data_IF_749384792312
#
_entry.id   IF_749384792312
#
_cell.length_a   1.000
_cell.length_b   1.000
_cell.length_c   1.000
_cell.angle_alpha   90.00
_cell.angle_beta   90.00
_cell.angle_gamma   90.00
#
_symmetry.space_group_name_H-M   'P 1'
#
loop_
_entity.id
_entity.type
_entity.pdbx_description
1 polymer ?
#
# COMPACT_ATOMS: atom_id res chain seq x y z
N UNK A 1 -6.51 -11.07 -30.13
CA UNK A 1 -7.13 -9.24 -29.07
C UNK A 1 -6.86 -9.74 -27.66
N UNK A 2 -6.07 -9.35 -27.04
CA UNK A 2 -6.23 -9.16 -25.72
C UNK A 2 -6.98 -9.28 -24.91
N UNK A 3 -7.88 -9.68 -23.99
CA UNK A 3 -9.12 -9.21 -23.61
C UNK A 3 -8.52 -9.08 -22.53
N UNK A 4 -9.13 -8.01 -21.79
CA UNK A 4 -8.22 -8.07 -20.13
C UNK A 4 -8.78 -8.67 -19.24
N UNK A 5 -8.03 -9.52 -18.57
CA UNK A 5 -8.77 -10.54 -17.72
C UNK A 5 -8.76 -10.05 -16.39
N UNK A 6 -9.41 -8.82 -16.65
CA UNK A 6 -9.32 -8.21 -14.97
C UNK A 6 -10.52 -6.96 -15.38
N UNK A 7 -11.43 -7.18 -14.44
CA UNK A 7 -12.28 -5.73 -14.29
C UNK A 7 -12.01 -5.09 -13.34
N UNK A 8 -12.02 -3.79 -13.11
CA UNK A 8 -11.97 -2.76 -12.11
C UNK A 8 -13.46 -3.07 -11.67
N UNK A 9 -13.38 -3.56 -10.30
CA UNK A 9 -14.34 -3.01 -9.46
C UNK A 9 -14.76 -1.75 -8.01
N UNK A 10 -13.28 -1.35 -8.23
CA UNK A 10 -12.93 0.03 -7.21
C UNK A 10 -11.80 0.26 -7.25
N UNK A 11 -11.61 1.88 -6.84
CA UNK A 11 -9.81 2.31 -6.64
C UNK A 11 -8.58 1.41 -6.39
N UNK A 12 -8.81 0.22 -5.96
CA UNK A 12 -7.97 -0.79 -6.19
C UNK A 12 -8.18 -1.84 -6.17
N UNK A 13 -9.33 -2.11 -6.44
CA UNK A 13 -10.18 -3.81 -6.51
C UNK A 13 -10.45 -4.02 -8.09
N UNK A 14 -10.16 -5.27 -8.45
CA UNK A 14 -10.12 -5.93 -9.69
C UNK A 14 -10.97 -7.34 -9.13
N UNK A 15 -11.69 -7.67 -10.43
CA UNK A 15 -12.42 -8.84 -10.56
C UNK A 15 -11.52 -9.40 -11.81
N UNK A 16 -10.93 -11.03 -11.33
CA UNK A 16 -10.71 -11.84 -12.41
C UNK A 16 -11.74 -12.11 -13.04
N UNK A 17 -11.69 -12.38 -14.70
CA UNK A 17 -12.92 -12.26 -15.53
C UNK A 17 -12.29 -13.93 -15.99
N UNK A 18 -11.18 -14.14 -16.15
CA UNK A 18 -10.97 -15.72 -16.64
C UNK A 18 -10.37 -16.43 -15.93
N UNK A 19 -9.70 -18.02 -15.67
CA UNK A 19 -8.82 -18.74 -15.03
C UNK A 19 -7.54 -18.53 -15.05
N UNK A 20 -6.49 -17.97 -14.17
CA UNK A 20 -5.11 -17.90 -14.60
C UNK A 20 -4.09 -18.42 -13.51
N UNK A 21 -3.09 -18.58 -14.08
CA UNK A 21 -2.00 -19.53 -13.50
C UNK A 21 -0.60 -18.59 -13.43
N UNK A 22 -0.33 -17.92 -12.20
CA UNK A 22 1.05 -17.19 -12.20
C UNK A 22 1.91 -17.96 -11.70
N UNK A 23 2.93 -18.67 -11.94
CA UNK A 23 4.13 -19.58 -11.53
C UNK A 23 3.47 -20.93 -10.73
N UNK A 24 3.59 -20.53 -9.42
CA UNK A 24 2.69 -21.31 -8.40
C UNK A 24 1.39 -21.51 -8.12
N UNK A 25 0.73 -20.30 -8.42
CA UNK A 25 -0.91 -19.71 -7.76
C UNK A 25 -1.39 -19.96 -9.09
N UNK A 26 -2.55 -20.57 -8.59
CA UNK A 26 -3.91 -20.60 -9.68
C UNK A 26 -4.80 -19.61 -8.42
N UNK A 27 -5.57 -18.74 -9.64
CA UNK A 27 -6.78 -17.49 -9.63
C UNK A 27 -7.90 -18.26 -10.48
N UNK A 28 -8.99 -17.81 -9.54
CA UNK A 28 -10.14 -18.20 -10.44
C UNK A 28 -11.05 -17.31 -10.64
N UNK A 29 -12.02 -17.83 -11.83
CA UNK A 29 -12.83 -16.44 -12.21
C UNK A 29 -13.68 -15.40 -10.89
N UNK A 30 -14.06 -14.87 -10.99
CA UNK A 30 -14.71 -14.40 -9.90
C UNK A 30 -14.12 -13.91 -8.33
N UNK A 31 -12.72 -13.85 -8.38
CA UNK A 31 -11.37 -13.88 -7.32
C UNK A 31 -11.29 -11.82 -7.05
N UNK A 32 -11.14 -11.62 -6.43
CA UNK A 32 -11.34 -10.06 -6.20
C UNK A 32 -9.99 -10.60 -5.78
N UNK A 33 -8.96 -9.04 -6.75
CA UNK A 33 -7.58 -9.10 -6.58
C UNK A 33 -7.56 -7.18 -6.01
N UNK A 34 -7.19 -7.28 -4.79
CA UNK A 34 -6.96 -5.66 -3.96
C UNK A 34 -5.23 -5.68 -4.00
N UNK A 35 -5.37 -4.31 -4.30
CA UNK A 35 -3.51 -3.67 -4.38
C UNK A 35 -3.85 -2.99 -2.83
N UNK A 36 -3.46 -3.21 -2.11
CA UNK A 36 -3.74 -2.18 -0.53
C UNK A 36 -2.42 -1.92 -0.43
N UNK A 37 -2.18 -0.71 -1.31
CA UNK A 37 -0.98 0.45 -0.92
C UNK A 37 -1.52 1.79 -0.23
N UNK A 38 -1.17 1.79 0.97
CA UNK A 38 -1.21 3.48 1.84
C UNK A 38 -0.65 4.20 0.85
N UNK A 39 -1.75 5.61 0.33
CA UNK A 39 -1.21 6.63 -0.27
C UNK A 39 -0.51 7.63 0.69
N UNK A 40 0.45 8.80 -0.52
CA UNK A 40 0.95 9.17 0.66
C UNK A 40 0.28 10.44 1.66
N UNK A 41 -0.99 10.84 1.18
CA UNK A 41 -1.97 11.51 1.29
C UNK A 41 -2.47 11.02 2.90
N UNK A 42 -2.97 9.27 2.96
CA UNK A 42 -3.27 8.54 4.07
C UNK A 42 -2.11 8.41 5.17
N UNK A 43 -0.68 8.27 5.02
CA UNK A 43 0.45 8.48 5.40
C UNK A 43 0.57 9.35 6.23
N UNK A 44 0.42 10.75 5.32
CA UNK A 44 0.30 12.23 6.26
C UNK A 44 -0.82 11.99 6.97
N UNK A 45 -2.03 11.67 6.52
CA UNK A 45 -2.92 11.47 7.69
C UNK A 45 -2.74 11.03 9.02
N UNK A 46 -2.65 10.15 8.42
CA UNK A 46 -1.95 8.89 10.13
C UNK A 46 -0.84 9.75 10.95
N UNK A 47 0.20 10.44 10.10
CA UNK A 47 1.24 10.92 11.10
C UNK A 47 0.39 12.00 12.04
N UNK A 48 -0.80 13.14 11.42
CA UNK A 48 -1.28 14.04 11.75
C UNK A 48 -2.33 13.49 13.09
N UNK A 49 -2.76 12.46 12.54
CA UNK A 49 -3.66 11.79 13.96
C UNK A 49 -2.34 11.08 15.18
N UNK A 50 -1.86 10.30 14.83
CA UNK A 50 -0.47 10.25 15.85
C UNK A 50 -0.21 11.42 16.33
N UNK A 51 0.19 12.50 16.01
CA UNK A 51 0.84 13.65 16.70
C UNK A 51 0.24 14.47 17.43
N UNK A 52 -1.52 14.59 16.68
CA UNK A 52 -2.47 14.94 18.02
C UNK A 52 -2.79 14.33 18.85
N UNK A 53 -2.60 13.37 19.18
CA UNK A 53 -2.67 12.19 19.94
C UNK A 53 -1.72 11.46 20.95
N UNK A 54 -0.09 11.84 20.16
CA UNK A 54 0.78 11.41 21.08
C UNK A 54 1.66 12.39 21.24
N UNK A 55 2.25 12.85 22.44
CA UNK A 55 3.52 13.42 22.53
C UNK A 55 4.57 13.03 22.45
N UNK A 56 5.03 13.40 21.19
CA UNK A 56 6.41 13.51 20.48
C UNK A 56 7.59 14.33 21.01
N UNK A 57 8.45 13.44 21.50
CA UNK A 57 9.68 14.39 22.48
C UNK A 57 10.81 13.39 21.89
N UNK A 58 12.03 14.27 22.57
CA UNK A 58 13.47 13.63 22.19
C UNK A 58 13.41 12.47 22.68
N UNK A 59 12.98 11.73 23.38
CA UNK A 59 13.13 10.33 23.73
C UNK A 59 12.16 9.70 22.88
N UNK A 60 10.96 9.96 21.96
CA UNK A 60 10.30 9.11 21.57
C UNK A 60 11.44 8.22 19.85
N UNK A 61 10.70 7.54 19.90
CA UNK A 61 11.88 6.93 18.48
C UNK A 61 10.54 6.20 17.47
N UNK A 62 10.46 6.67 16.17
CA UNK A 62 9.57 6.39 15.40
C UNK A 62 10.62 5.35 14.11
N UNK A 63 9.42 4.11 13.62
CA UNK A 63 10.29 3.31 13.32
C UNK A 63 9.34 2.75 11.88
N UNK A 64 9.19 2.90 10.58
CA UNK A 64 8.28 2.69 9.72
C UNK A 64 9.12 1.05 9.30
N UNK A 65 8.30 0.47 9.42
CA UNK A 65 8.16 -1.48 8.56
C UNK A 65 7.31 -1.87 7.68
N UNK A 66 7.83 -2.33 7.00
CA UNK A 66 6.81 -3.20 6.02
C UNK A 66 7.19 -4.48 5.84
N UNK A 67 6.28 -4.99 5.51
CA UNK A 67 6.77 -6.87 5.58
C UNK A 67 6.30 -6.67 3.93
N UNK A 68 6.23 -6.20 2.60
CA UNK A 68 6.83 -6.53 1.53
C UNK A 68 7.90 -5.54 1.36
N UNK A 69 9.03 -5.94 0.81
CA UNK A 69 10.46 -5.46 0.53
C UNK A 69 10.10 -4.32 -0.60
N UNK A 70 9.20 -4.72 -1.69
CA UNK A 70 8.92 -3.68 -2.83
C UNK A 70 8.46 -2.72 -2.25
N UNK A 71 7.34 -2.37 -1.22
CA UNK A 71 6.74 -1.25 -0.70
C UNK A 71 7.85 -0.24 -0.59
N UNK A 72 9.15 -0.35 0.28
CA UNK A 72 9.96 0.63 0.44
C UNK A 72 10.49 1.31 -0.71
N UNK A 73 10.73 0.43 -1.83
CA UNK A 73 11.32 0.74 -3.24
C UNK A 73 9.99 2.01 -3.38
N UNK A 74 9.38 1.60 -4.00
CA UNK A 74 7.97 2.28 -4.35
C UNK A 74 7.75 3.81 -3.91
N UNK A 75 8.05 3.75 -2.78
CA UNK A 75 7.94 5.19 -1.79
C UNK A 75 9.07 5.85 -2.33
N UNK A 76 10.16 5.43 -2.23
CA UNK A 76 11.36 6.16 -2.82
C UNK A 76 12.20 6.85 -1.36
N UNK A 77 13.44 6.95 -0.98
CA UNK A 77 13.83 7.39 0.24
C UNK A 77 13.46 8.54 0.30
N UNK A 78 13.27 9.56 -0.73
CA UNK A 78 13.05 10.98 -0.38
C UNK A 78 11.63 11.17 0.38
N UNK A 79 10.41 10.26 -0.01
CA UNK A 79 9.02 10.48 0.77
C UNK A 79 9.66 9.77 1.89
N UNK A 80 10.13 8.90 2.21
CA UNK A 80 10.07 8.51 3.44
C UNK A 80 10.61 9.54 4.40
N UNK A 81 11.95 9.86 3.93
CA UNK A 81 12.69 11.27 4.53
C UNK A 81 11.69 12.46 4.89
N UNK A 82 10.87 12.47 4.31
CA UNK A 82 9.64 13.67 4.48
C UNK A 82 8.45 13.24 5.33
N UNK A 83 8.21 11.85 5.53
CA UNK A 83 7.40 11.51 6.54
C UNK A 83 7.90 11.62 8.05
N UNK A 84 9.47 10.97 8.14
CA UNK A 84 9.98 11.26 9.09
C UNK A 84 9.88 12.83 9.84
N UNK A 85 10.27 13.92 8.70
CA UNK A 85 9.86 15.24 9.35
C UNK A 85 9.04 16.07 10.11
N UNK A 86 7.73 14.66 9.81
CA UNK A 86 6.45 15.18 10.20
C UNK A 86 6.01 14.85 11.58
N UNK A 87 7.09 13.96 12.23
CA UNK A 87 6.75 13.62 13.62
C UNK A 87 7.70 14.95 14.69
#
# INVERSE_FOLDING_TARGET
KNELVFKTSGENKFLLLDDIRIGKIYLRIGDEIRIEKISDSEMINMISTLTNEIKIDKTTRVTFFSFDQKYINDYGAQNITDYYKKF
#
